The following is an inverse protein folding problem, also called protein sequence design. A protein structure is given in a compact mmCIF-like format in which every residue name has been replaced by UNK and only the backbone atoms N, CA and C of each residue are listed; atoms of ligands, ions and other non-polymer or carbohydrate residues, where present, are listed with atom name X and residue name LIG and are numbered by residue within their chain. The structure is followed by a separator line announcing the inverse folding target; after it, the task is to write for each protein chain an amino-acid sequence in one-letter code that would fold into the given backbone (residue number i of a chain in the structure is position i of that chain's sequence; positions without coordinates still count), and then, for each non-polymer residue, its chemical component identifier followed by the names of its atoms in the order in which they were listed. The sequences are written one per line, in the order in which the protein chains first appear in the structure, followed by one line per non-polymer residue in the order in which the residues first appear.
data_IF_683822111262
#
_entry.id   IF_683822111262
#
_cell.length_a   1.000
_cell.length_b   1.000
_cell.length_c   1.000
_cell.angle_alpha   90.00
_cell.angle_beta   90.00
_cell.angle_gamma   90.00
#
_symmetry.space_group_name_H-M   'P 1'
#
loop_
_entity.id
_entity.type
_entity.pdbx_description
1 polymer ?
#
# COMPACT_ATOMS: atom_id res chain seq x y z
N UNK A 1 -9.25 18.43 0.01
CA UNK A 1 -9.42 17.08 -0.49
C UNK A 1 -7.84 16.38 -0.20
N UNK A 2 -7.50 16.17 0.40
CA UNK A 2 -6.37 15.20 0.58
C UNK A 2 -5.96 13.73 -0.09
N UNK A 3 -4.79 13.27 -0.55
CA UNK A 3 -4.46 12.57 -0.64
C UNK A 3 -3.18 11.16 0.14
N UNK A 4 -3.69 10.13 0.11
CA UNK A 4 -2.73 9.46 0.49
C UNK A 4 -1.92 8.64 -0.57
N UNK A 5 -0.62 7.90 -0.53
CA UNK A 5 0.07 7.23 -1.62
C UNK A 5 0.79 6.88 -0.96
N UNK A 6 1.57 5.76 -1.95
CA UNK A 6 2.62 4.89 -1.66
C UNK A 6 3.32 4.09 -2.78
N UNK A 7 4.01 3.37 -2.42
CA UNK A 7 4.67 2.51 -2.91
C UNK A 7 4.96 0.45 -1.93
N UNK A 8 4.42 0.31 -2.89
CA UNK A 8 4.80 -1.25 -2.31
C UNK A 8 6.00 -1.91 -3.47
N UNK A 9 6.98 -2.37 -2.83
CA UNK A 9 8.13 -3.03 -3.80
C UNK A 9 8.66 -4.59 -2.94
N UNK A 10 9.67 -4.94 -3.16
CA UNK A 10 10.00 -6.08 -3.13
C UNK A 10 11.19 -5.86 -2.30
N UNK A 11 11.65 -5.93 -0.86
CA UNK A 11 12.67 -5.42 -0.74
C UNK A 11 13.04 -7.03 -0.09
N UNK A 12 14.63 -6.82 -1.10
CA UNK A 12 15.43 -7.94 -1.65
C UNK A 12 16.85 -7.92 -0.18
N UNK A 13 16.76 -7.09 0.46
CA UNK A 13 17.66 -7.33 1.25
C UNK A 13 17.51 -6.94 2.79
N UNK A 14 15.95 -6.91 2.84
CA UNK A 14 15.46 -7.06 4.19
C UNK A 14 15.51 -5.86 5.37
N UNK A 15 15.74 -4.95 4.87
CA UNK A 15 16.12 -3.52 5.52
C UNK A 15 15.03 -2.55 5.63
N UNK A 16 13.33 -2.94 5.26
CA UNK A 16 12.42 -2.14 4.87
C UNK A 16 12.43 -0.56 4.25
N UNK A 17 13.80 0.16 3.46
CA UNK A 17 13.97 0.84 2.92
C UNK A 17 13.94 0.08 1.15
N UNK A 18 13.30 1.46 0.57
CA UNK A 18 13.30 1.19 -0.91
C UNK A 18 14.58 1.83 -1.55
N UNK A 19 15.57 0.74 -1.79
CA UNK A 19 16.50 0.35 -2.59
C UNK A 19 16.84 0.50 -4.10
N UNK A 20 17.91 1.10 -4.52
CA UNK A 20 18.28 0.55 -6.11
C UNK A 20 18.14 -0.74 -6.46
N UNK A 21 17.65 -0.97 -7.53
CA UNK A 21 17.42 -2.44 -8.07
C UNK A 21 16.56 -3.24 -7.69
N UNK A 22 15.65 -2.74 -6.64
CA UNK A 22 14.51 -3.18 -5.65
C UNK A 22 13.30 -3.30 -6.67
N UNK A 23 12.48 -4.38 -6.88
CA UNK A 23 11.28 -3.65 -8.30
C UNK A 23 10.43 -3.71 -7.27
N UNK A 24 9.41 -2.84 -8.18
CA UNK A 24 7.94 -2.02 -7.31
C UNK A 24 6.88 -3.16 -7.39
N UNK A 25 6.19 -4.15 -6.76
CA UNK A 25 5.38 -4.74 -6.84
C UNK A 25 3.87 -4.18 -7.17
N UNK A 26 3.48 -4.72 -8.30
CA UNK A 26 2.44 -4.69 -9.40
C UNK A 26 1.09 -5.72 -8.79
N UNK A 27 -0.18 -5.03 -9.15
CA UNK A 27 -1.32 -5.99 -8.51
C UNK A 27 -1.56 -6.24 -7.39
N UNK A 28 -0.87 -5.63 -6.41
CA UNK A 28 -0.89 -5.81 -4.75
C UNK A 28 -1.69 -4.63 -4.58
N UNK A 29 -3.12 -5.22 -3.75
CA UNK A 29 -4.49 -5.06 -3.36
C UNK A 29 -3.94 -4.13 -1.95
N UNK A 30 -4.43 -2.83 -1.80
CA UNK A 30 -4.10 -2.01 -0.74
C UNK A 30 -5.36 -1.52 -0.21
N UNK A 31 -5.48 -1.87 1.14
CA UNK A 31 -7.04 -1.13 2.14
C UNK A 31 -6.57 -0.27 2.46
N UNK A 32 -7.97 0.76 2.46
CA UNK A 32 -7.76 1.99 3.13
C UNK A 32 -9.22 1.86 4.49
N UNK A 33 -8.21 1.94 5.35
CA UNK A 33 -9.38 2.07 6.72
C UNK A 33 -9.75 3.73 6.99
N UNK A 34 -10.75 3.74 7.48
CA UNK A 34 -11.45 5.44 8.00
C UNK A 34 -11.44 5.03 9.76
N UNK A 35 -10.82 5.19 10.35
CA UNK A 35 -11.09 5.41 11.79
C UNK A 35 -10.67 3.99 12.11
N UNK A 36 -11.19 2.96 13.49
CA UNK A 36 -10.55 2.08 13.92
C UNK A 36 -11.61 0.87 13.73
N UNK A 37 -13.01 1.05 13.37
CA UNK A 37 -13.93 0.06 13.03
C UNK A 37 -13.62 -1.63 12.75
N UNK A 38 -12.48 -1.70 11.62
CA UNK A 38 -12.00 -2.61 10.83
C UNK A 38 -12.71 -2.86 9.45
N UNK A 39 -13.24 -1.64 9.28
CA UNK A 39 -14.24 -1.54 7.87
C UNK A 39 -13.50 -1.03 6.80
N UNK A 40 -13.66 -1.20 5.62
CA UNK A 40 -12.51 -1.04 4.60
C UNK A 40 -13.28 -0.39 3.83
N UNK A 41 -12.89 0.73 4.12
CA UNK A 41 -13.57 2.09 2.68
C UNK A 41 -13.32 2.28 1.29
N UNK A 42 -12.16 2.17 1.11
CA UNK A 42 -11.80 1.66 -0.30
C UNK A 42 -10.31 0.64 -0.37
N UNK A 43 -10.64 0.10 -1.56
CA UNK A 43 -9.46 -0.47 -1.84
C UNK A 43 -8.97 0.38 -3.61
N UNK A 44 -7.78 -0.40 -3.96
CA UNK A 44 -6.46 0.11 -4.73
C UNK A 44 -6.07 -1.00 -5.46
N UNK A 45 -4.83 -0.84 -6.63
CA UNK A 45 -4.40 -2.08 -6.76
C UNK A 45 -3.02 -1.11 -7.27
N UNK A 46 -1.70 -1.81 -6.65
CA UNK A 46 -0.74 -0.98 -7.13
C UNK A 46 -0.13 -1.18 -8.85
N UNK A 47 0.13 -0.50 -9.23
CA UNK A 47 0.55 -0.11 -10.54
C UNK A 47 1.89 -1.06 -10.70
N UNK A 48 2.45 -1.34 -12.31
CA UNK A 48 3.51 -2.03 -12.78
C UNK A 48 4.66 -1.82 -11.71
N UNK A 49 4.97 -0.35 -11.52
CA UNK A 49 5.99 0.03 -10.81
C UNK A 49 5.40 0.21 -9.36
N UNK A 50 4.96 -0.34 -9.29
CA UNK A 50 4.54 -0.57 -7.59
C UNK A 50 3.45 0.35 -6.53
N UNK A 51 3.21 1.26 -7.38
CA UNK A 51 2.82 3.01 -7.21
C UNK A 51 1.50 2.59 -6.81
N UNK A 52 0.72 3.53 -5.59
CA UNK A 52 -0.72 3.23 -5.43
C UNK A 52 -1.07 4.48 -5.17
N UNK A 53 -2.11 5.14 -4.96
CA UNK A 53 -3.07 6.06 -4.56
C UNK A 53 -4.38 6.31 -3.98
N UNK A 54 -4.86 7.35 -2.88
CA UNK A 54 -6.55 7.04 -2.39
C UNK A 54 -6.55 8.28 -2.56
N UNK A 55 -7.28 9.05 -3.54
CA UNK A 55 -7.68 10.76 -4.05
C UNK A 55 -8.93 11.19 -3.28
N UNK A 56 -9.03 12.07 -2.82
CA UNK A 56 -10.42 12.99 -2.54
C UNK A 56 -10.74 12.66 -1.12
N UNK A 57 -9.80 12.27 -0.38
CA UNK A 57 -9.86 11.92 0.68
C UNK A 57 -10.46 13.33 1.78
N UNK A 58 -11.41 12.62 2.87
CA UNK A 58 -12.41 13.63 3.89
C UNK A 58 -10.73 14.05 5.07
N UNK A 59 -11.07 15.20 5.90
CA UNK A 59 -10.25 15.10 7.18
C UNK A 59 -10.75 14.04 8.36
N UNK A 60 -9.48 13.31 8.35
CA UNK A 60 -9.65 11.78 9.10
C UNK A 60 -8.45 11.05 9.51
N UNK A 61 -8.49 10.24 10.32
CA UNK A 61 -7.48 9.17 10.63
C UNK A 61 -7.74 8.10 9.22
N UNK A 62 -6.69 7.75 8.49
CA UNK A 62 -7.08 6.69 7.85
C UNK A 62 -5.80 5.48 8.01
N UNK A 63 -6.24 4.31 8.41
CA UNK A 63 -4.95 3.47 8.04
C UNK A 63 -4.91 2.32 7.18
N UNK A 64 -3.90 2.48 6.22
CA UNK A 64 -3.26 1.19 4.93
C UNK A 64 -2.96 0.59 5.08
N UNK A 65 -3.37 -1.01 4.68
CA UNK A 65 -2.92 -1.85 4.79
C UNK A 65 -2.95 -2.54 3.49
N UNK A 66 -1.75 -3.53 3.33
CA UNK A 66 -1.62 -4.17 2.45
C UNK A 66 -2.61 -5.71 2.47
N UNK A 67 -3.24 -6.32 1.75
CA UNK A 67 -3.66 -7.70 1.71
C UNK A 67 -2.71 -8.41 1.18
N UNK A 68 -2.40 -9.18 2.31
CA UNK A 68 -0.77 -10.49 2.46
C UNK A 68 -1.38 -11.28 0.98
N UNK A 69 0.00 -11.78 -0.02
CA UNK A 69 -0.09 -12.82 -0.79
C UNK A 69 0.85 -13.87 -0.52
N UNK A 70 0.61 -14.81 -1.34
CA UNK A 70 1.33 -16.12 -0.70
C UNK A 70 2.65 -16.63 -1.56
N UNK A 71 3.02 -16.73 -0.94
CA UNK A 71 4.12 -16.39 -1.78
C UNK A 71 5.75 -15.46 -0.84
N UNK A 72 5.25 -14.11 -0.01
CA UNK A 72 5.55 -13.30 0.40
C UNK A 72 5.69 -12.88 1.76
N UNK A 73 6.50 -12.79 2.32
CA UNK A 73 6.68 -12.18 3.64
C UNK A 73 6.62 -10.96 3.55
N UNK A 74 6.37 -10.29 4.81
CA UNK A 74 6.34 -8.56 5.12
C UNK A 74 7.22 -8.11 5.76
N UNK A 75 8.40 -7.86 4.98
CA UNK A 75 9.41 -7.26 6.04
C UNK A 75 9.52 -5.79 6.24
#
# INVERSE_FOLDING_TARGET
MSTIAGLKFNDLDGDAAKDEGEPGLEAWIIELHEGADGTVDATTTTGADGTYSFTGLGAGTFCVREVSQAGWMQT
#
